data_IF_065430679607
#
_entry.id   IF_065430679607
#
_cell.length_a   1.000
_cell.length_b   1.000
_cell.length_c   1.000
_cell.angle_alpha   90.00
_cell.angle_beta   90.00
_cell.angle_gamma   90.00
#
_symmetry.space_group_name_H-M   'P 1'
#
loop_
_entity.id
_entity.type
_entity.pdbx_description
1 polymer ?
#
# COMPACT_ATOMS: atom_id res chain seq x y z
N UNK A 1 -40.57 20.04 10.20
CA UNK A 1 -41.44 18.39 9.66
C UNK A 1 -40.82 17.15 9.91
N UNK A 2 -41.03 16.09 10.40
CA UNK A 2 -40.85 14.47 10.64
C UNK A 2 -40.94 13.98 9.36
N UNK A 3 -39.29 13.61 8.79
CA UNK A 3 -39.15 13.14 7.00
C UNK A 3 -40.08 11.96 7.01
N UNK A 4 -40.48 11.45 6.45
CA UNK A 4 -41.59 10.12 6.33
C UNK A 4 -41.06 8.51 5.72
N UNK A 5 -40.75 8.34 6.93
CA UNK A 5 -39.78 6.53 6.64
C UNK A 5 -39.99 6.29 5.73
N UNK A 6 -39.86 6.08 4.07
CA UNK A 6 -39.94 5.32 2.86
C UNK A 6 -39.34 4.08 3.26
N UNK A 7 -40.47 2.86 3.23
CA UNK A 7 -39.79 0.89 3.11
C UNK A 7 -40.16 0.80 1.85
N UNK A 8 -38.77 0.89 1.37
CA UNK A 8 -38.81 0.55 0.16
C UNK A 8 -39.48 -1.23 -0.40
N UNK A 9 -40.06 -0.63 -1.02
CA UNK A 9 -40.38 -2.24 -2.30
C UNK A 9 -39.37 -2.65 -2.89
N UNK A 10 -39.25 -4.13 -2.75
CA UNK A 10 -38.26 -4.44 -3.43
C UNK A 10 -38.67 -4.66 -4.97
N UNK A 11 -37.75 -3.44 -5.45
CA UNK A 11 -37.97 -3.82 -7.30
C UNK A 11 -37.22 -5.07 -7.49
N UNK A 12 -38.57 -5.62 -8.76
CA UNK A 12 -37.69 -6.96 -9.48
C UNK A 12 -36.25 -6.61 -10.54
N UNK A 13 -35.73 -5.66 -10.51
CA UNK A 13 -34.66 -5.86 -11.04
C UNK A 13 -33.64 -4.40 -9.98
N UNK A 14 -32.79 -4.53 -9.32
CA UNK A 14 -32.41 -3.22 -8.61
C UNK A 14 -30.65 -3.59 -9.44
N UNK A 15 -30.69 -2.77 -10.00
CA UNK A 15 -29.32 -2.28 -10.71
C UNK A 15 -28.45 -0.82 -9.73
N UNK A 16 -27.58 -1.86 -8.90
CA UNK A 16 -26.65 -0.76 -8.55
C UNK A 16 -24.98 -0.68 -9.04
N UNK A 17 -25.28 0.76 -9.23
CA UNK A 17 -23.42 1.11 -9.27
C UNK A 17 -22.87 1.85 -8.77
N UNK A 18 -21.20 1.18 -8.03
CA UNK A 18 -20.84 1.80 -7.26
C UNK A 18 -20.08 3.18 -8.01
N UNK A 19 -20.03 3.52 -9.21
CA UNK A 19 -19.86 4.48 -10.08
C UNK A 19 -20.45 5.54 -9.82
N UNK A 20 -22.09 5.59 -9.77
CA UNK A 20 -22.65 6.69 -9.61
C UNK A 20 -22.71 7.22 -7.86
N UNK A 21 -22.84 6.05 -7.37
CA UNK A 21 -22.94 6.04 -6.08
C UNK A 21 -21.98 6.77 -5.07
N UNK A 22 -20.33 6.54 -5.67
CA UNK A 22 -19.60 7.03 -4.99
C UNK A 22 -19.59 8.80 -5.85
N UNK A 23 -19.33 9.95 -4.49
CA UNK A 23 -19.29 11.57 -5.09
C UNK A 23 -18.18 11.73 -5.74
N UNK A 24 -18.57 12.93 -6.96
CA UNK A 24 -17.20 12.82 -7.70
C UNK A 24 -15.95 13.88 -7.19
N UNK A 25 -16.48 14.32 -6.10
CA UNK A 25 -15.90 14.90 -5.13
C UNK A 25 -15.34 14.44 -3.97
N UNK A 26 -15.45 13.32 -3.80
CA UNK A 26 -14.58 11.82 -3.01
C UNK A 26 -13.20 11.87 -3.00
N UNK A 27 -12.36 12.39 -1.94
CA UNK A 27 -10.89 11.89 -2.32
C UNK A 27 -10.48 10.91 -2.97
N UNK A 28 -10.75 9.81 -3.23
CA UNK A 28 -10.59 8.19 -3.54
C UNK A 28 -10.51 8.71 -5.33
N UNK A 29 -11.41 9.21 -5.48
CA UNK A 29 -11.54 9.99 -7.35
C UNK A 29 -10.84 10.73 -7.81
N UNK A 30 -9.80 11.69 -6.64
CA UNK A 30 -8.80 12.53 -7.20
C UNK A 30 -7.26 11.62 -7.33
N UNK A 31 -7.28 10.68 -6.26
CA UNK A 31 -6.59 9.61 -6.57
C UNK A 31 -6.28 8.97 -7.39
N UNK A 32 -7.42 8.08 -7.66
CA UNK A 32 -7.45 6.76 -9.15
C UNK A 32 -7.17 7.73 -10.27
N UNK A 33 -7.07 8.86 -10.54
CA UNK A 33 -6.82 9.65 -11.71
C UNK A 33 -5.55 9.72 -12.17
N UNK A 34 -4.58 8.95 -10.68
CA UNK A 34 -3.17 9.37 -11.12
C UNK A 34 -2.53 7.85 -10.60
N UNK A 35 -3.15 6.97 -10.38
CA UNK A 35 -3.09 5.62 -9.62
C UNK A 35 -3.01 4.91 -10.95
N UNK A 36 -2.12 4.61 -11.57
CA UNK A 36 -1.41 4.02 -12.99
C UNK A 36 -0.91 2.50 -12.49
N UNK A 37 -1.62 1.40 -13.00
CA UNK A 37 -1.34 0.08 -12.48
C UNK A 37 -1.42 -0.87 -13.30
N UNK A 38 -1.56 -1.00 -14.65
CA UNK A 38 -2.00 -1.88 -15.88
C UNK A 38 -0.56 -2.25 -16.15
N UNK A 39 0.40 -2.24 -15.77
CA UNK A 39 1.86 -3.12 -16.18
C UNK A 39 1.90 -4.09 -14.76
N UNK A 40 1.55 -3.78 -13.90
CA UNK A 40 1.84 -4.49 -12.41
C UNK A 40 1.39 -6.36 -12.87
N UNK A 41 0.43 -6.83 -13.65
CA UNK A 41 0.29 -8.20 -13.86
C UNK A 41 1.17 -8.64 -14.50
N UNK A 42 1.89 -8.16 -15.80
CA UNK A 42 3.17 -8.22 -16.47
C UNK A 42 4.23 -8.01 -15.52
N UNK A 43 4.32 -7.55 -14.94
CA UNK A 43 5.95 -7.55 -14.13
C UNK A 43 5.81 -8.82 -13.05
N UNK A 44 5.04 -8.93 -12.14
CA UNK A 44 4.65 -9.80 -11.52
C UNK A 44 4.62 -11.79 -12.02
N UNK A 45 4.05 -11.44 -13.53
CA UNK A 45 3.84 -12.84 -13.75
C UNK A 45 4.89 -14.04 -13.47
N UNK A 46 6.24 -13.84 -13.59
CA UNK A 46 7.22 -14.78 -13.45
C UNK A 46 7.15 -15.20 -12.03
N UNK A 47 6.44 -14.15 -11.00
CA UNK A 47 6.50 -14.69 -9.67
C UNK A 47 5.47 -15.65 -9.16
N UNK A 48 4.22 -15.67 -10.53
CA UNK A 48 2.87 -16.77 -10.14
C UNK A 48 3.55 -18.43 -10.12
N UNK A 49 2.60 -19.00 -9.34
CA UNK A 49 2.99 -20.71 -10.06
C UNK A 49 1.75 -20.74 -11.05
N UNK A 50 1.99 -21.56 -12.58
CA UNK A 50 1.14 -21.94 -13.46
C UNK A 50 0.36 -23.00 -12.59
N UNK A 51 0.24 -23.12 -11.21
CA UNK A 51 -0.26 -24.78 -10.70
C UNK A 51 -1.15 -24.37 -9.02
N UNK A 52 -2.36 -24.80 -8.88
CA UNK A 52 -2.76 -24.17 -7.54
C UNK A 52 -3.73 -23.70 -7.22
N UNK A 53 -4.18 -23.01 -6.15
CA UNK A 53 -5.49 -22.02 -6.49
C UNK A 53 -4.63 -20.55 -6.94
N UNK A 54 -5.77 -20.18 -7.42
CA UNK A 54 -5.53 -18.06 -8.06
C UNK A 54 -5.07 -17.48 -6.78
N UNK A 55 -3.53 -16.97 -7.10
CA UNK A 55 -3.60 -15.82 -5.92
C UNK A 55 -4.56 -15.00 -6.03
N UNK A 56 -4.11 -13.91 -5.22
CA UNK A 56 -5.00 -12.38 -5.14
C UNK A 56 -4.62 -11.41 -6.41
N UNK A 57 -5.08 -10.86 -6.95
CA UNK A 57 -5.11 -9.84 -7.93
C UNK A 57 -4.14 -8.69 -7.09
N UNK A 58 -2.95 -8.26 -8.08
CA UNK A 58 -1.91 -7.45 -6.80
C UNK A 58 -2.44 -5.89 -7.36
N UNK A 59 -2.97 -6.00 -7.93
CA UNK A 59 -3.77 -4.31 -8.38
C UNK A 59 -4.96 -4.17 -6.81
N UNK A 60 -5.45 -5.05 -6.61
CA UNK A 60 -6.28 -4.77 -5.53
C UNK A 60 -5.89 -4.94 -4.64
N UNK A 61 -4.62 -5.69 -4.04
CA UNK A 61 -4.09 -5.32 -2.73
C UNK A 61 -2.96 -4.09 -2.70
N UNK A 62 -2.64 -3.61 -3.52
CA UNK A 62 -1.63 -2.02 -3.84
C UNK A 62 -3.13 -0.96 -3.46
N UNK A 63 -4.21 -1.44 -4.26
CA UNK A 63 -5.44 0.28 -3.62
C UNK A 63 -5.46 -0.37 -2.47
N UNK A 64 -5.60 -1.16 -2.08
CA UNK A 64 -5.96 -1.34 -0.50
C UNK A 64 -5.09 -1.09 0.16
N UNK A 65 -3.94 -1.11 0.22
CA UNK A 65 -3.18 0.06 0.24
C UNK A 65 -3.06 1.12 0.82
N UNK A 66 -2.64 1.68 -0.61
CA UNK A 66 -3.20 3.16 -1.09
C UNK A 66 -4.47 4.11 0.21
N UNK A 67 -5.39 2.92 -0.16
CA UNK A 67 -6.76 3.19 1.32
C UNK A 67 -6.18 3.34 2.38
N UNK A 68 -5.54 2.05 3.30
CA UNK A 68 -4.70 2.18 4.63
C UNK A 68 -3.69 3.64 4.80
N UNK A 69 -3.29 3.96 3.61
CA UNK A 69 -1.79 5.33 3.66
C UNK A 69 -2.94 6.07 3.91
N UNK A 70 -3.84 6.47 3.26
CA UNK A 70 -4.40 7.86 2.81
C UNK A 70 -5.53 8.03 3.81
N UNK A 71 -5.95 7.24 4.30
CA UNK A 71 -6.87 6.88 5.31
C UNK A 71 -6.45 6.45 7.16
N UNK A 72 -5.01 6.23 6.71
CA UNK A 72 -4.64 6.21 8.47
C UNK A 72 -4.64 4.81 9.16
N UNK A 73 -5.34 3.99 8.21
CA UNK A 73 -5.73 2.48 8.56
C UNK A 73 -4.63 2.02 8.63
N UNK A 74 -3.83 1.36 9.91
CA UNK A 74 -2.33 0.99 10.37
C UNK A 74 -2.62 -0.66 10.46
N UNK A 75 -3.99 -0.88 10.31
CA UNK A 75 -3.90 -2.64 10.66
C UNK A 75 -4.59 -3.36 9.39
N UNK A 76 -3.83 -4.09 8.73
CA UNK A 76 -4.26 -4.52 7.65
C UNK A 76 -5.93 -5.50 7.91
N UNK A 77 -6.04 -5.83 9.19
CA UNK A 77 -7.25 -6.47 9.70
C UNK A 77 -8.63 -5.67 9.48
N UNK A 78 -8.17 -4.47 9.82
CA UNK A 78 -9.44 -3.40 9.72
C UNK A 78 -9.26 -2.85 8.57
N UNK A 79 -8.28 -3.05 7.83
CA UNK A 79 -7.99 -2.21 6.47
C UNK A 79 -9.39 -3.53 5.28
N UNK A 80 -9.15 -4.67 5.68
CA UNK A 80 -10.07 -5.45 5.05
C UNK A 80 -11.32 -5.34 5.53
N UNK A 81 -11.72 -5.33 6.94
CA UNK A 81 -12.56 -4.75 7.06
C UNK A 81 -13.75 -3.30 6.55
N UNK A 82 -12.89 -2.61 7.07
CA UNK A 82 -13.26 -1.13 5.91
C UNK A 82 -13.44 -1.18 4.82
N UNK A 83 -12.43 -1.90 3.82
CA UNK A 83 -12.98 -2.54 2.81
C UNK A 83 -14.31 -3.40 2.27
N UNK A 84 -14.59 -4.34 3.31
CA UNK A 84 -15.69 -5.20 3.20
C UNK A 84 -17.38 -4.13 3.43
N UNK A 85 -16.93 -3.14 4.54
CA UNK A 85 -18.08 -2.12 4.51
C UNK A 85 -18.30 -1.04 4.22
N UNK A 86 -17.36 -0.28 3.34
CA UNK A 86 -17.10 1.11 2.51
C UNK A 86 -17.51 0.40 1.11
N UNK A 87 -18.85 1.30 1.01
CA UNK A 87 -18.66 1.53 -0.83
C UNK A 87 -17.80 2.44 -1.98
N UNK A 88 -17.29 3.44 -1.29
CA UNK A 88 -15.85 3.99 -1.95
C UNK A 88 -14.83 3.22 -2.04
N UNK A 89 -14.70 2.19 -0.91
CA UNK A 89 -13.00 1.89 -0.57
C UNK A 89 -13.31 0.33 -1.69
N UNK A 90 -14.15 0.07 -1.70
CA UNK A 90 -14.94 -1.04 -2.22
C UNK A 90 -14.98 -0.39 -4.38
N UNK A 91 -15.16 0.59 -4.70
CA UNK A 91 -15.04 1.60 -5.64
C UNK A 91 -13.43 1.28 -6.03
N UNK A 92 -12.88 2.05 -5.03
CA UNK A 92 -11.34 2.28 -5.32
C UNK A 92 -10.97 1.30 -5.73
N UNK A 93 -11.02 -0.26 -5.10
CA UNK A 93 -10.51 -1.38 -5.11
C UNK A 93 -11.07 -2.05 -6.40
N UNK A 94 -12.00 -1.51 -7.11
CA UNK A 94 -12.38 -2.17 -8.57
C UNK A 94 -12.73 -3.45 -7.73
N UNK A 95 -13.79 -3.43 -6.72
CA UNK A 95 -14.40 -4.82 -6.00
C UNK A 95 -15.45 -4.22 -6.33
N UNK A 96 -16.12 -4.89 -6.80
CA UNK A 96 -18.28 -5.36 -6.93
C UNK A 96 -18.18 -5.30 -5.77
N UNK A 97 -19.92 -5.70 -5.27
CA UNK A 97 -20.53 -5.44 -4.27
C UNK A 97 -20.30 -7.09 -4.10
N UNK A 98 -20.34 -8.24 -4.72
CA UNK A 98 -20.45 -9.73 -4.31
C UNK A 98 -19.00 -9.89 -3.90
N UNK A 99 -17.81 -9.44 -4.25
CA UNK A 99 -16.31 -9.55 -4.31
C UNK A 99 -16.03 -9.90 -3.19
N UNK A 100 -15.49 -10.46 -3.47
CA UNK A 100 -14.41 -10.91 -1.64
C UNK A 100 -13.38 -10.42 -1.44
N UNK A 101 -13.54 -9.73 -0.20
CA UNK A 101 -12.14 -9.18 0.31
C UNK A 101 -11.06 -10.50 0.85
N UNK A 102 -9.97 -10.03 0.29
CA UNK A 102 -8.90 -11.21 0.59
C UNK A 102 -9.03 -11.01 2.14
N UNK A 103 -8.31 -12.10 2.66
CA UNK A 103 -7.77 -12.10 4.29
C UNK A 103 -6.32 -11.37 3.86
N UNK A 104 -6.05 -10.50 5.35
CA UNK A 104 -5.51 -9.69 5.92
C UNK A 104 -3.83 -10.85 5.98
N UNK A 105 -3.90 -12.28 5.64
CA UNK A 105 -2.30 -12.53 6.13
C UNK A 105 -1.88 -12.86 4.39
N UNK A 106 -2.44 -12.38 3.75
CA UNK A 106 -2.40 -12.20 1.44
C UNK A 106 -1.39 -11.28 2.35
N UNK A 107 -1.27 -10.11 2.84
CA UNK A 107 -0.50 -8.80 2.60
C UNK A 107 0.82 -9.14 3.03
N UNK A 108 1.12 -9.64 4.11
CA UNK A 108 2.12 -10.01 4.89
C UNK A 108 2.79 -11.28 3.58
N UNK A 109 1.97 -12.44 3.13
CA UNK A 109 2.97 -13.57 2.36
C UNK A 109 3.21 -12.58 1.34
N UNK A 110 2.67 -11.53 0.64
CA UNK A 110 3.18 -11.04 -0.39
C UNK A 110 4.05 -10.52 -0.54
N UNK A 111 3.96 -9.21 0.35
CA UNK A 111 5.29 -8.47 1.09
C UNK A 111 6.67 -9.41 1.06
N UNK A 112 6.48 -10.27 1.68
CA UNK A 112 8.06 -11.42 1.90
C UNK A 112 7.83 -12.33 1.10
N UNK A 113 6.99 -12.48 -0.15
CA UNK A 113 7.63 -13.24 -1.75
C UNK A 113 7.08 -12.59 -2.78
N UNK A 114 6.53 -12.49 -3.13
CA UNK A 114 6.23 -12.35 -4.81
C UNK A 114 6.76 -10.09 -4.93
N UNK A 115 6.37 -9.58 -3.80
CA UNK A 115 6.77 -7.80 -4.03
C UNK A 115 7.79 -7.96 -3.60
N UNK A 116 8.38 -8.62 -2.60
CA UNK A 116 9.87 -8.19 -2.02
C UNK A 116 10.70 -9.04 -3.60
N UNK A 117 10.42 -10.49 -3.85
CA UNK A 117 11.33 -10.98 -5.31
C UNK A 117 11.15 -10.05 -6.26
N UNK A 118 10.02 -9.19 -6.64
CA UNK A 118 10.12 -8.43 -8.12
C UNK A 118 10.67 -6.82 -7.94
N UNK A 119 10.74 -6.82 -6.28
CA UNK A 119 11.22 -5.13 -5.94
C UNK A 119 9.95 -4.19 -6.49
N UNK A 120 8.34 -4.55 -6.44
CA UNK A 120 7.25 -4.08 -6.86
C UNK A 120 6.98 -2.90 -5.58
N UNK A 121 7.28 -2.90 -5.01
CA UNK A 121 6.96 -1.41 -3.95
C UNK A 121 7.89 -0.54 -4.04
N UNK A 122 9.07 -0.93 -4.80
CA UNK A 122 10.13 0.12 -4.79
C UNK A 122 10.11 0.90 -6.30
N UNK A 123 9.99 -0.24 -7.36
CA UNK A 123 9.53 0.42 -8.84
C UNK A 123 7.94 1.42 -8.72
N UNK A 124 7.18 0.70 -7.68
CA UNK A 124 5.82 2.10 -7.81
C UNK A 124 6.23 3.32 -6.97
N UNK A 125 7.27 3.22 -6.20
CA UNK A 125 8.09 4.59 -5.34
C UNK A 125 8.60 5.21 -6.24
N UNK A 126 9.25 4.81 -6.98
CA UNK A 126 10.46 5.47 -8.05
C UNK A 126 9.24 6.03 -9.43
N UNK A 127 8.62 5.16 -10.01
CA UNK A 127 7.58 5.73 -10.98
C UNK A 127 6.62 6.71 -10.49
N UNK A 128 6.21 6.72 -9.23
CA UNK A 128 5.90 7.63 -8.30
C UNK A 128 6.23 8.79 -8.47
N UNK A 129 7.21 9.04 -8.09
CA UNK A 129 8.43 10.14 -7.51
C UNK A 129 8.61 10.56 -9.18
N UNK A 130 8.97 9.94 -10.16
CA UNK A 130 9.27 10.33 -11.28
C UNK A 130 8.22 11.05 -11.98
N UNK A 131 6.96 10.44 -11.83
CA UNK A 131 5.58 11.73 -11.93
C UNK A 131 5.84 12.66 -11.75
N UNK A 132 6.28 13.07 -10.15
CA UNK A 132 5.85 13.84 -9.83
C UNK A 132 7.24 14.87 -10.41
N UNK A 133 7.97 14.00 -10.50
CA UNK A 133 9.37 15.62 -11.07
C UNK A 133 8.92 15.91 -12.19
N UNK A 134 8.10 15.32 -13.20
CA UNK A 134 7.32 15.28 -14.82
C UNK A 134 6.53 16.24 -14.32
N UNK A 135 5.44 16.42 -13.10
CA UNK A 135 4.81 17.02 -13.48
C UNK A 135 5.45 18.81 -12.39
N UNK A 136 6.94 18.82 -12.23
CA UNK A 136 7.13 19.84 -11.69
C UNK A 136 7.07 19.91 -9.65
N UNK A 137 6.72 19.10 -9.29
CA UNK A 137 6.49 18.94 -7.61
C UNK A 137 7.54 18.65 -7.05
N UNK A 138 8.40 17.86 -7.70
CA UNK A 138 9.67 17.99 -6.84
C UNK A 138 10.92 18.45 -7.79
N UNK A 139 11.49 19.34 -7.27
CA UNK A 139 12.74 19.77 -7.61
C UNK A 139 13.86 19.32 -8.22
N UNK A 140 13.78 18.88 -6.75
CA UNK A 140 15.49 17.47 -6.88
C UNK A 140 16.62 18.66 -6.43
N UNK A 141 16.85 19.91 -6.33
CA UNK A 141 17.36 20.82 -5.62
C UNK A 141 17.70 20.55 -4.12
N UNK A 142 16.71 19.80 -2.87
CA UNK A 142 17.49 20.03 -1.78
C UNK A 142 17.58 18.64 -0.99
N UNK A 143 18.34 18.18 -0.43
CA UNK A 143 18.88 17.31 0.36
C UNK A 143 18.51 17.60 2.10
N UNK A 144 17.26 16.85 2.88
CA UNK A 144 17.17 16.97 3.91
C UNK A 144 17.56 15.60 4.59
N UNK A 145 18.22 15.23 5.41
CA UNK A 145 18.34 14.02 6.45
C UNK A 145 17.97 14.56 7.97
N UNK A 146 16.78 13.50 8.71
CA UNK A 146 16.33 13.65 9.85
C UNK A 146 17.32 12.45 10.39
N UNK A 147 18.04 12.93 11.60
CA UNK A 147 18.51 11.60 12.23
C UNK A 147 17.58 11.54 14.05
N UNK A 148 17.29 10.74 14.55
CA UNK A 148 17.20 10.71 15.57
C UNK A 148 18.24 10.03 16.12
N UNK A 149 18.98 10.71 17.44
CA UNK A 149 20.06 9.52 18.13
C UNK A 149 18.85 8.73 19.37
N UNK A 150 19.29 7.78 18.63
CA UNK A 150 18.67 6.32 19.74
C UNK A 150 20.43 6.24 20.52
N UNK A 151 19.62 5.73 21.64
CA UNK A 151 20.93 5.64 22.63
C UNK A 151 20.96 4.20 22.87
N UNK A 152 22.19 3.54 22.14
CA UNK A 152 22.25 2.52 22.03
C UNK A 152 22.40 1.89 23.70
N UNK A 153 21.83 -0.03 23.86
CA UNK A 153 22.19 -0.54 24.59
C UNK A 153 23.43 -1.32 24.67
N UNK A 154 24.51 -0.55 24.84
CA UNK A 154 25.56 -0.95 24.76
C UNK A 154 26.16 -1.32 26.17
N UNK A 155 27.12 -2.60 26.18
CA UNK A 155 27.80 -2.73 27.21
C UNK A 155 28.94 -2.31 27.39
N UNK A 156 28.84 -1.08 28.47
CA UNK A 156 30.05 -0.16 28.76
C UNK A 156 31.33 -1.08 28.80
N UNK A 157 31.39 -2.32 29.04
CA UNK A 157 32.23 -3.50 29.77
C UNK A 157 33.16 -3.71 28.34
N UNK A 158 32.43 -3.30 26.89
CA UNK A 158 32.78 -3.79 25.34
C UNK A 158 33.19 -2.44 25.04
N UNK A 159 33.18 -1.23 25.50
CA UNK A 159 34.14 -0.25 24.67
C UNK A 159 35.30 0.08 24.33
N UNK A 160 35.55 0.09 22.78
CA UNK A 160 36.67 0.59 22.49
C UNK A 160 36.83 1.90 22.59
N UNK A 161 37.87 2.44 22.51
CA UNK A 161 38.33 4.10 22.76
C UNK A 161 38.09 4.16 20.80
N UNK A 162 37.50 5.54 21.05
CA UNK A 162 37.08 6.25 19.32
C UNK A 162 38.12 6.29 18.54
N UNK A 163 39.19 6.54 18.87
CA UNK A 163 40.34 6.00 18.34
C UNK A 163 41.68 4.90 18.04
N UNK A 164 41.13 4.31 18.77
CA UNK A 164 41.78 2.97 18.63
C UNK A 164 41.03 1.85 17.29
N UNK A 165 39.51 2.38 17.34
CA UNK A 165 38.83 1.64 16.21
C UNK A 165 38.31 0.64 16.35
N UNK A 166 37.54 -0.04 15.61
CA UNK A 166 36.39 -1.62 15.84
C UNK A 166 37.87 -2.72 15.45
N UNK A 167 37.69 -3.48 16.29
CA UNK A 167 38.11 -4.77 15.56
C UNK A 167 37.79 -5.38 14.42
N UNK A 168 38.75 -5.54 13.12
CA UNK A 168 38.21 -6.03 11.87
C UNK A 168 36.77 -7.32 11.94
N UNK A 169 36.56 -8.06 13.48
CA UNK A 169 35.82 -8.89 13.54
C UNK A 169 34.23 -7.91 14.21
N UNK A 170 34.34 -6.95 14.48
CA UNK A 170 33.73 -6.25 15.25
C UNK A 170 33.00 -5.11 13.88
N UNK A 171 33.67 -5.03 13.12
CA UNK A 171 33.30 -4.11 11.83
C UNK A 171 32.04 -4.81 11.17
N UNK A 172 30.77 -3.73 11.18
CA UNK A 172 29.48 -4.48 10.57
C UNK A 172 29.89 -3.85 9.39
N UNK A 173 28.57 -4.63 8.30
CA UNK A 173 28.94 -3.93 7.14
C UNK A 173 29.08 -2.26 6.90
N UNK A 174 28.06 -2.06 7.71
CA UNK A 174 27.55 -0.73 7.62
C UNK A 174 28.96 0.09 8.08
N UNK A 175 30.28 -0.16 8.40
CA UNK A 175 31.66 0.49 8.58
C UNK A 175 32.24 0.68 6.95
N UNK A 176 32.26 -0.07 6.28
CA UNK A 176 32.70 -1.07 5.29
C UNK A 176 32.77 -0.16 3.97
N UNK A 177 31.39 0.44 3.56
CA UNK A 177 30.90 1.40 2.63
C UNK A 177 30.86 2.96 3.13
#
# INVERSE_FOLDING_TARGET
MMGERHIDQPALFYEFSLERHVPADHLLRSIDRFVDLCDIREQLRPYYSETGRPSIDPELMIRMLIIGYCMGIRSERRLCEEVHLNLAYRWFCRLGLEGTVPDHSTFSKNRHGRFRDSDLLRRLFEATVERCMAEGLVGGEGFAVDASMIKADANRQRSVPGDEGLPDEATGQAVRE
#
